data_IF_912033389454
#
_entry.id   IF_912033389454
#
_cell.length_a   1.000
_cell.length_b   1.000
_cell.length_c   1.000
_cell.angle_alpha   90.00
_cell.angle_beta   90.00
_cell.angle_gamma   90.00
#
_symmetry.space_group_name_H-M   'P 1'
#
loop_
_entity.id
_entity.type
_entity.pdbx_description
1 polymer ?
#
# COMPACT_ATOMS: atom_id res chain seq x y z
N UNK A 1 18.35 -13.93 -10.03
CA UNK A 1 17.43 -13.77 -8.72
C UNK A 1 16.49 -12.76 -8.40
N UNK A 2 15.33 -13.25 -7.58
CA UNK A 2 14.10 -12.59 -7.66
C UNK A 2 14.33 -11.31 -6.65
N UNK A 3 13.66 -10.42 -6.82
CA UNK A 3 14.44 -9.25 -6.07
C UNK A 3 13.04 -8.72 -5.57
N UNK A 4 13.43 -7.92 -4.40
CA UNK A 4 11.77 -7.90 -3.54
C UNK A 4 11.87 -6.10 -4.60
N UNK A 5 10.57 -5.76 -4.94
CA UNK A 5 9.73 -4.90 -5.84
C UNK A 5 9.23 -3.76 -5.05
N UNK A 6 10.57 -2.15 -4.41
CA UNK A 6 9.88 -1.84 -3.57
C UNK A 6 8.49 -1.41 -4.06
N UNK A 7 8.27 -0.77 -5.03
CA UNK A 7 7.21 -0.30 -5.84
C UNK A 7 5.90 -0.87 -4.90
N UNK A 8 6.28 -2.50 -5.13
CA UNK A 8 4.72 -3.22 -4.83
C UNK A 8 5.07 -3.64 -3.54
N UNK A 9 5.99 -2.94 -2.97
CA UNK A 9 5.81 -3.47 -1.46
C UNK A 9 4.86 -2.33 -0.74
N UNK A 10 5.30 -1.03 -1.63
CA UNK A 10 4.13 -0.04 -0.57
C UNK A 10 2.63 -0.19 -1.66
N UNK A 11 2.51 -0.41 -3.08
CA UNK A 11 1.14 -0.81 -3.23
C UNK A 11 0.25 -2.15 -2.12
N UNK A 12 0.91 -2.68 -1.44
CA UNK A 12 0.49 -4.12 -1.71
C UNK A 12 -0.54 -3.81 0.00
N UNK A 13 -0.43 -2.66 0.91
CA UNK A 13 -1.38 -2.25 1.68
C UNK A 13 -2.63 -1.72 0.92
N UNK A 14 -3.04 -1.28 -0.31
CA UNK A 14 -4.22 -0.92 -0.63
C UNK A 14 -4.97 -2.14 -1.77
N UNK A 15 -4.25 -3.20 -2.00
CA UNK A 15 -4.73 -4.11 -2.73
C UNK A 15 -4.90 -5.17 -2.38
N UNK A 16 -4.07 -5.75 -1.00
CA UNK A 16 -3.69 -7.09 -0.68
C UNK A 16 -4.98 -7.46 -0.26
N UNK A 17 -5.85 -7.07 0.00
CA UNK A 17 -6.91 -7.44 0.83
C UNK A 17 -8.29 -7.50 -0.16
N UNK A 18 -7.45 -7.76 -1.33
CA UNK A 18 -8.70 -8.16 -2.50
C UNK A 18 -8.08 -9.29 -2.79
N UNK A 19 -7.13 -10.19 -2.56
CA UNK A 19 -6.84 -11.52 -2.90
C UNK A 19 -7.20 -12.77 -2.16
N UNK A 20 -7.30 -13.81 -2.24
CA UNK A 20 -7.40 -15.28 -0.88
C UNK A 20 -6.20 -14.97 -0.23
N UNK A 21 -6.98 -15.45 1.19
CA UNK A 21 -6.30 -15.00 2.75
C UNK A 21 -4.80 -16.06 1.74
N UNK A 22 -4.09 -17.19 1.04
CA UNK A 22 -3.38 -17.84 0.70
C UNK A 22 -2.69 -17.24 0.03
N UNK A 23 -3.07 -16.66 -0.66
CA UNK A 23 -2.27 -15.41 -1.54
C UNK A 23 -1.58 -14.15 -0.88
N UNK A 24 -2.61 -13.70 -0.10
CA UNK A 24 -2.23 -12.77 0.68
C UNK A 24 -0.82 -13.11 2.20
N UNK A 25 -1.18 -14.24 2.59
CA UNK A 25 -0.44 -14.56 3.77
C UNK A 25 0.92 -14.85 2.94
N UNK A 26 0.94 -15.75 1.88
CA UNK A 26 2.49 -15.58 1.23
C UNK A 26 3.51 -14.23 1.16
N UNK A 27 2.29 -13.68 0.09
CA UNK A 27 2.72 -12.35 0.15
C UNK A 27 3.55 -11.68 0.97
N UNK A 28 2.73 -11.43 1.86
CA UNK A 28 2.97 -10.31 3.40
C UNK A 28 4.11 -11.48 3.52
N UNK A 29 4.06 -12.91 3.96
CA UNK A 29 5.11 -13.06 4.62
C UNK A 29 6.79 -12.51 3.51
N UNK A 30 6.87 -12.32 2.47
CA UNK A 30 7.97 -12.03 1.73
C UNK A 30 8.32 -10.80 1.83
N UNK A 31 7.11 -9.69 1.82
CA UNK A 31 7.39 -8.16 1.79
C UNK A 31 7.25 -7.58 3.02
N UNK A 32 6.45 -8.53 4.21
CA UNK A 32 6.30 -7.70 5.05
C UNK A 32 7.59 -8.27 6.28
N UNK A 33 7.26 -9.82 6.02
CA UNK A 33 8.18 -10.45 7.77
C UNK A 33 9.43 -10.58 7.03
N UNK A 34 9.80 -10.24 5.54
CA UNK A 34 11.33 -10.65 5.23
C UNK A 34 11.70 -12.12 5.30
N UNK A 35 10.80 -12.86 4.91
CA UNK A 35 10.86 -14.41 5.20
C UNK A 35 11.64 -14.58 3.54
N UNK A 36 12.42 -15.55 3.35
CA UNK A 36 12.99 -16.40 2.12
C UNK A 36 12.05 -17.12 1.53
N UNK A 37 12.24 -17.18 0.35
CA UNK A 37 11.16 -17.85 -0.49
C UNK A 37 11.21 -19.52 -0.12
N UNK A 38 12.50 -19.82 0.50
CA UNK A 38 12.60 -21.26 1.05
C UNK A 38 11.94 -21.85 2.65
N UNK A 39 12.18 -20.52 3.21
CA UNK A 39 11.27 -20.22 4.70
C UNK A 39 9.41 -20.10 4.45
N UNK A 40 9.50 -19.88 3.37
CA UNK A 40 7.98 -19.74 2.92
C UNK A 40 7.32 -20.94 2.74
N UNK A 41 7.91 -21.51 1.76
CA UNK A 41 7.88 -22.70 0.87
C UNK A 41 7.76 -24.09 2.57
N UNK A 42 8.73 -24.18 2.98
CA UNK A 42 8.72 -24.95 3.88
C UNK A 42 7.36 -24.65 5.43
N UNK A 43 6.99 -23.62 5.59
CA UNK A 43 5.72 -23.06 6.44
C UNK A 43 4.54 -23.62 5.80
N UNK A 44 4.43 -23.05 4.17
CA UNK A 44 2.89 -23.31 3.41
C UNK A 44 3.03 -24.64 2.82
N UNK A 45 4.10 -25.78 3.23
CA UNK A 45 4.01 -27.17 2.31
C UNK A 45 4.02 -27.21 1.05
N UNK A 46 4.56 -26.13 0.32
CA UNK A 46 4.42 -26.06 -1.15
C UNK A 46 6.22 -25.96 -1.67
N UNK A 47 6.36 -25.74 -2.70
CA UNK A 47 8.14 -25.50 -3.10
C UNK A 47 7.87 -24.25 -3.38
N UNK A 48 9.30 -23.80 -3.37
CA UNK A 48 10.11 -22.29 -3.83
C UNK A 48 9.62 -21.79 -5.03
N UNK A 49 9.48 -22.62 -5.86
CA UNK A 49 9.20 -22.60 -7.32
C UNK A 49 7.71 -21.78 -7.44
N UNK A 50 7.01 -22.82 -6.51
CA UNK A 50 5.66 -22.30 -6.28
C UNK A 50 5.41 -20.92 -5.33
N UNK A 51 5.97 -20.71 -4.12
CA UNK A 51 5.83 -19.25 -3.63
C UNK A 51 6.46 -18.15 -4.66
N UNK A 52 7.58 -18.67 -5.51
CA UNK A 52 7.61 -17.37 -6.18
C UNK A 52 6.64 -17.31 -7.41
N UNK A 53 6.03 -18.21 -8.19
CA UNK A 53 4.85 -18.30 -8.95
C UNK A 53 3.50 -17.35 -8.25
N UNK A 54 3.55 -17.54 -6.82
CA UNK A 54 2.41 -16.89 -6.08
C UNK A 54 2.76 -15.57 -6.38
N UNK A 55 3.87 -14.88 -5.41
CA UNK A 55 4.21 -13.62 -5.31
C UNK A 55 4.57 -13.00 -6.58
N UNK A 56 4.57 -13.94 -7.25
CA UNK A 56 4.80 -13.11 -8.96
C UNK A 56 3.62 -12.38 -9.68
N UNK A 57 2.29 -12.96 -9.64
CA UNK A 57 1.16 -13.34 -10.36
C UNK A 57 0.48 -12.14 -9.19
N UNK A 58 0.60 -12.67 -8.07
CA UNK A 58 0.09 -10.93 -6.79
C UNK A 58 0.73 -10.15 -7.32
N UNK A 59 1.48 -9.94 -7.22
CA UNK A 59 2.61 -8.28 -7.81
C UNK A 59 2.08 -8.05 -9.37
N UNK A 60 2.13 -8.87 -10.08
CA UNK A 60 1.26 -8.49 -11.51
C UNK A 60 -0.14 -8.09 -11.77
N UNK A 61 -0.55 -8.37 -11.08
CA UNK A 61 -2.41 -8.07 -10.84
C UNK A 61 -2.72 -7.12 -9.92
N UNK A 62 -1.49 -6.89 -8.85
CA UNK A 62 -1.48 -5.51 -7.96
C UNK A 62 -1.01 -3.84 -8.94
N UNK A 63 -0.20 -3.93 -9.75
CA UNK A 63 0.63 -3.36 -11.03
C UNK A 63 -1.09 -3.11 -11.48
N UNK A 64 -1.97 -3.79 -12.19
CA UNK A 64 -2.83 -4.12 -13.23
C UNK A 64 -3.70 -3.12 -12.23
N UNK A 65 -4.30 -3.50 -11.08
CA UNK A 65 -5.50 -2.57 -10.28
C UNK A 65 -4.81 -0.84 -9.93
N UNK A 66 -3.65 -0.88 -9.49
CA UNK A 66 -3.19 0.70 -9.30
C UNK A 66 -3.30 0.80 -10.51
N UNK A 67 -2.57 0.53 -11.88
CA UNK A 67 -3.01 1.26 -13.08
C UNK A 67 -4.40 1.62 -13.62
N UNK A 68 -5.75 1.01 -12.43
CA UNK A 68 -7.00 0.82 -13.31
C UNK A 68 -7.79 1.58 -12.47
N UNK A 69 -7.08 1.28 -10.73
CA UNK A 69 -7.97 1.97 -9.51
C UNK A 69 -7.23 3.40 -9.57
N UNK A 70 -5.65 3.17 -9.17
CA UNK A 70 -5.16 4.56 -8.96
C UNK A 70 -5.08 4.86 -7.17
N UNK A 71 -5.14 4.05 -6.69
CA UNK A 71 -6.04 4.16 -5.01
C UNK A 71 -4.74 4.74 -4.01
N UNK A 72 -3.67 4.44 -4.86
CA UNK A 72 -2.20 4.57 -4.02
C UNK A 72 -1.76 5.89 -4.65
N UNK A 73 -2.41 6.61 -5.77
CA UNK A 73 -1.95 7.67 -6.71
C UNK A 73 -2.54 8.76 -5.74
N UNK A 74 -3.94 8.42 -5.32
CA UNK A 74 -5.17 8.99 -4.82
C UNK A 74 -4.99 9.28 -3.42
N UNK A 75 -4.00 8.42 -2.86
CA UNK A 75 -4.00 8.90 -1.36
C UNK A 75 -2.55 9.46 -1.18
N UNK A 76 -1.46 9.50 -2.41
CA UNK A 76 -0.39 9.94 -2.33
C UNK A 76 -1.03 11.86 -2.46
N UNK A 77 -1.76 11.72 -3.34
CA UNK A 77 -2.46 13.61 -3.92
C UNK A 77 -3.06 13.85 -2.64
N UNK A 78 -3.40 13.05 -2.11
CA UNK A 78 -4.46 13.35 -0.60
C UNK A 78 -3.64 14.09 0.53
N UNK A 79 -2.76 13.27 0.87
CA UNK A 79 -1.74 13.76 1.65
C UNK A 79 -0.85 14.98 1.39
N UNK A 80 -0.47 14.83 0.66
CA UNK A 80 0.00 15.84 -0.25
C UNK A 80 -0.89 17.16 0.21
N UNK A 81 -1.68 17.50 -0.41
CA UNK A 81 -3.07 17.89 -0.04
C UNK A 81 -3.16 18.80 1.53
N UNK A 82 -3.33 17.75 2.02
CA UNK A 82 -3.02 17.74 3.74
C UNK A 82 -2.41 18.79 4.15
N UNK A 83 -0.85 18.70 3.47
CA UNK A 83 0.57 18.98 4.12
C UNK A 83 0.38 20.56 4.00
N UNK A 84 0.22 20.72 2.38
CA UNK A 84 -0.26 22.13 1.74
C UNK A 84 -1.00 22.80 3.08
N UNK A 85 -2.49 22.19 3.09
CA UNK A 85 -3.55 23.05 4.23
C UNK A 85 -2.95 23.28 5.42
N UNK A 86 -1.97 22.42 5.92
CA UNK A 86 -1.61 22.63 7.68
C UNK A 86 -0.63 23.39 7.37
N UNK A 87 -0.13 23.56 6.46
CA UNK A 87 1.12 24.39 6.07
C UNK A 87 0.51 25.82 6.26
N UNK A 88 -0.45 25.90 4.88
CA UNK A 88 -1.04 27.43 4.95
C UNK A 88 -1.40 27.72 6.55
N UNK A 89 -2.51 27.05 7.14
CA UNK A 89 -3.26 27.32 8.50
C UNK A 89 -2.32 28.10 9.15
N UNK A 90 -1.11 27.61 9.44
CA UNK A 90 -0.34 28.07 10.16
C UNK A 90 0.25 29.45 9.97
N UNK A 91 0.00 30.25 8.96
CA UNK A 91 -0.19 31.04 8.52
C UNK A 91 -1.51 32.57 8.89
N UNK A 92 -2.51 31.75 8.83
CA UNK A 92 -4.06 32.19 8.95
C UNK A 92 -3.88 32.52 10.49
N UNK A 93 -4.98 33.70 10.25
CA UNK A 93 -5.84 33.99 11.30
C UNK A 93 -6.66 32.73 12.44
N UNK A 94 -6.56 33.15 13.45
CA UNK A 94 -7.31 31.83 14.48
C UNK A 94 -9.02 31.40 13.72
N UNK A 95 -9.41 32.33 13.64
CA UNK A 95 -10.80 32.55 12.98
C UNK A 95 -11.03 32.14 11.39
N UNK A 96 -10.21 32.25 10.40
CA UNK A 96 -9.68 31.65 9.24
C UNK A 96 -9.04 30.08 9.27
N UNK A 97 -8.36 29.76 10.19
CA UNK A 97 -7.55 28.64 10.81
C UNK A 97 -8.09 27.52 11.28
N UNK A 98 -9.36 27.90 11.78
CA UNK A 98 -10.56 26.94 11.91
C UNK A 98 -11.29 26.60 11.05
N UNK A 99 -11.58 27.09 10.07
CA UNK A 99 -12.35 27.22 8.86
C UNK A 99 -11.65 26.17 8.34
N UNK A 100 -10.55 26.30 7.80
CA UNK A 100 -9.14 25.14 7.18
C UNK A 100 -9.43 24.03 8.00
N UNK A 101 -9.23 23.78 9.11
CA UNK A 101 -9.28 22.48 9.79
C UNK A 101 -10.30 21.69 10.08
N UNK A 102 -12.22 22.58 9.53
CA UNK A 102 -12.77 21.53 9.28
C UNK A 102 -12.81 20.92 7.67
N UNK A 103 -12.15 21.35 7.00
CA UNK A 103 -12.10 21.09 5.61
C UNK A 103 -10.79 19.98 5.80
N UNK A 104 -9.49 19.72 6.28
CA UNK A 104 -8.45 19.15 6.70
C UNK A 104 -9.61 17.66 7.15
N UNK A 105 -10.26 18.06 8.28
CA UNK A 105 -10.44 16.80 9.47
C UNK A 105 -11.84 16.04 8.18
N UNK A 106 -12.53 16.58 8.01
CA UNK A 106 -13.41 16.24 6.02
C UNK A 106 -12.27 15.12 5.11
N UNK A 107 -11.34 15.91 4.81
CA UNK A 107 -10.19 15.05 4.50
C UNK A 107 -9.66 13.63 4.77
N UNK A 108 -9.65 14.27 6.06
CA UNK A 108 -8.91 13.07 6.80
C UNK A 108 -9.68 11.90 7.01
N UNK A 109 -11.28 11.94 6.77
CA UNK A 109 -12.37 11.23 7.12
C UNK A 109 -12.62 10.32 5.77
N UNK A 110 -11.71 10.32 4.93
CA UNK A 110 -12.10 10.18 3.45
C UNK A 110 -11.34 8.79 3.18
#
# INVERSE_FOLDING_TARGET
MFEKNMKLAYLLDFYIDLFDDHTAAVTRAYYEDDLSLAEIAAGEGISRQGVRHIIKKCGEHILFLEEKLGLAGLQSAKNDALEELESIRSTLPFEVGEKIDVVITKLKGV
#
